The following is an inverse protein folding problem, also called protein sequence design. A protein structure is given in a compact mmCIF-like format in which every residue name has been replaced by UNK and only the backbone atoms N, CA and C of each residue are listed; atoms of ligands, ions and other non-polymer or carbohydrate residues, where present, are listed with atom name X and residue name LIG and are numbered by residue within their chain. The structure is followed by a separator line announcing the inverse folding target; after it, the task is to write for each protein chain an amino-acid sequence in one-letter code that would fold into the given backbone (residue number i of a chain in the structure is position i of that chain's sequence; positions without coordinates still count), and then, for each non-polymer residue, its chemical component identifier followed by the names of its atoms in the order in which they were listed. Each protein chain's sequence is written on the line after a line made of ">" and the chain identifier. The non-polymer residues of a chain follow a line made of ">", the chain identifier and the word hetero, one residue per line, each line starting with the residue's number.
data_IF_446702304771
#
_entry.id   IF_446702304771
#
_cell.length_a   1.000
_cell.length_b   1.000
_cell.length_c   1.000
_cell.angle_alpha   90.00
_cell.angle_beta   90.00
_cell.angle_gamma   90.00
#
_symmetry.space_group_name_H-M   'P 1'
#
loop_
_entity.id
_entity.type
_entity.pdbx_description
1 polymer ?
#
# COMPACT_ATOMS: atom_id res chain seq x y z
N UNK A 1 -28.54 -2.75 16.66
CA UNK A 1 -28.03 -2.62 17.30
C UNK A 1 -27.57 -2.10 17.29
N UNK A 2 -27.63 -2.26 16.62
CA UNK A 2 -26.33 -1.81 16.94
C UNK A 2 -26.29 -1.21 16.55
N UNK A 3 -26.55 -1.28 16.05
CA UNK A 3 -26.15 -0.64 16.00
C UNK A 3 -26.07 -0.08 16.14
N UNK A 4 -26.41 0.45 16.15
CA UNK A 4 -25.91 1.21 16.30
C UNK A 4 -25.35 1.94 16.82
N UNK A 5 -25.58 1.61 16.65
CA UNK A 5 -25.34 2.39 17.32
C UNK A 5 -25.23 2.88 16.96
N UNK A 6 -25.25 2.78 17.14
CA UNK A 6 -25.04 3.53 16.84
C UNK A 6 -24.72 3.95 16.47
N UNK A 7 -24.66 4.38 16.45
CA UNK A 7 -24.95 5.00 16.18
C UNK A 7 -24.47 5.95 16.60
N UNK A 8 -24.32 5.58 16.81
CA UNK A 8 -24.65 6.94 17.23
C UNK A 8 -23.79 7.28 17.45
N UNK A 9 -23.18 7.40 17.80
CA UNK A 9 -22.70 8.02 18.36
C UNK A 9 -22.50 8.44 17.79
N UNK A 10 -22.39 8.01 17.50
CA UNK A 10 -22.06 8.62 16.56
C UNK A 10 -21.68 9.11 16.05
N UNK A 11 -21.14 10.21 16.10
CA UNK A 11 -21.16 10.43 14.87
C UNK A 11 -20.22 11.12 14.26
N UNK A 12 -19.63 11.68 15.43
CA UNK A 12 -18.55 12.12 15.11
C UNK A 12 -17.08 10.83 15.45
N UNK A 13 -17.57 10.55 16.50
CA UNK A 13 -17.06 9.29 16.38
C UNK A 13 -16.96 8.22 15.45
N UNK A 14 -18.33 8.14 15.09
CA UNK A 14 -18.22 7.11 13.62
C UNK A 14 -17.30 7.84 12.36
N UNK A 15 -17.03 9.25 12.59
CA UNK A 15 -16.27 9.35 11.31
C UNK A 15 -15.28 8.57 11.26
N UNK A 16 -14.19 8.41 12.66
CA UNK A 16 -12.96 7.86 12.82
C UNK A 16 -13.01 6.38 11.83
N UNK A 17 -14.37 5.78 11.77
CA UNK A 17 -14.34 4.78 11.71
C UNK A 17 -13.64 4.62 9.81
N UNK A 18 -13.50 5.98 9.61
CA UNK A 18 -13.54 6.16 8.01
C UNK A 18 -12.00 5.86 7.78
N UNK A 19 -11.24 5.84 8.69
CA UNK A 19 -10.17 6.36 9.26
C UNK A 19 -9.10 4.80 8.32
N UNK A 20 -9.92 3.71 8.86
CA UNK A 20 -8.81 2.68 8.65
C UNK A 20 -10.14 1.53 8.38
N UNK A 21 -10.44 1.00 7.06
CA UNK A 21 -11.58 0.29 6.50
C UNK A 21 -11.07 -1.39 7.24
N UNK A 22 -9.36 -1.60 7.33
CA UNK A 22 -9.22 -2.75 7.77
C UNK A 22 -8.83 -3.04 9.05
N UNK A 23 -8.87 -4.01 9.80
CA UNK A 23 -8.49 -4.65 10.72
C UNK A 23 -7.18 -4.67 10.62
N UNK A 24 -6.21 -4.27 12.17
CA UNK A 24 -4.77 -5.26 12.16
C UNK A 24 -4.48 -6.10 11.57
N UNK A 25 -5.44 -7.52 11.85
CA UNK A 25 -5.49 -8.56 11.79
C UNK A 25 -5.77 -8.99 9.92
N UNK A 26 -7.07 -8.19 9.73
CA UNK A 26 -7.30 -7.92 8.43
C UNK A 26 -5.98 -7.55 7.56
N UNK A 27 -5.09 -6.82 8.20
CA UNK A 27 -4.08 -5.82 7.24
C UNK A 27 -2.95 -7.28 7.42
N UNK A 28 -2.97 -7.96 8.20
CA UNK A 28 -1.63 -8.92 8.23
C UNK A 28 -2.37 -9.99 7.44
N UNK A 29 -3.18 -10.39 7.33
CA UNK A 29 -3.70 -11.69 6.64
C UNK A 29 -3.33 -11.55 4.90
N UNK A 30 -3.80 -10.61 4.59
CA UNK A 30 -3.53 -9.37 3.60
C UNK A 30 -2.45 -9.36 2.99
N UNK A 31 -0.88 -8.94 4.01
CA UNK A 31 0.52 -9.36 4.08
C UNK A 31 1.20 -10.43 3.54
N UNK A 32 0.06 -11.56 4.16
CA UNK A 32 0.80 -12.67 3.89
C UNK A 32 0.64 -13.17 2.36
N UNK A 33 -0.58 -13.08 1.83
CA UNK A 33 -0.67 -13.39 0.29
C UNK A 33 0.13 -12.88 -0.95
N UNK A 34 1.37 -11.73 -0.18
CA UNK A 34 2.37 -11.16 -1.22
C UNK A 34 3.60 -11.91 -0.89
N UNK A 35 4.16 -11.97 -2.14
CA UNK A 35 5.86 -12.89 -1.97
C UNK A 35 7.06 -12.00 -1.62
N UNK A 36 6.19 -10.20 -1.79
CA UNK A 36 7.31 -9.64 -1.85
C UNK A 36 7.20 -9.13 0.18
N UNK A 37 8.26 -8.72 0.68
CA UNK A 37 8.65 -8.53 2.08
C UNK A 37 8.06 -6.77 2.50
N UNK A 38 6.21 -6.74 1.80
CA UNK A 38 5.50 -5.66 2.34
C UNK A 38 5.66 -5.62 3.74
N UNK A 39 5.60 -4.51 4.45
CA UNK A 39 5.09 -4.51 6.26
C UNK A 39 4.51 -3.15 6.12
N UNK A 40 4.31 -3.37 6.83
CA UNK A 40 2.65 -2.19 7.73
C UNK A 40 3.58 -1.61 9.08
N UNK A 41 3.28 -0.32 8.48
CA UNK A 41 4.04 0.92 10.14
C UNK A 41 2.86 1.93 9.65
N UNK A 42 2.40 2.51 10.74
CA UNK A 42 1.05 3.12 11.35
C UNK A 42 0.13 3.32 9.73
N UNK A 43 0.35 4.33 8.83
CA UNK A 43 -1.31 4.08 8.04
C UNK A 43 -0.28 3.88 6.28
N UNK A 44 0.88 2.96 6.70
CA UNK A 44 1.22 2.80 5.30
C UNK A 44 1.77 1.54 5.07
N UNK A 45 2.03 1.24 4.00
CA UNK A 45 2.64 -0.32 3.27
C UNK A 45 3.96 0.34 2.84
N UNK A 46 4.78 -0.54 2.99
CA UNK A 46 6.66 0.06 2.50
C UNK A 46 7.13 -1.79 2.50
N UNK A 47 7.63 -1.33 1.71
CA UNK A 47 8.40 -2.11 0.68
C UNK A 47 9.66 -1.63 0.41
N UNK A 48 10.95 -1.86 1.20
CA UNK A 48 12.55 -2.13 0.70
C UNK A 48 12.83 -2.82 -0.26
N UNK A 49 13.53 -2.68 -1.58
CA UNK A 49 14.13 -3.21 -2.51
C UNK A 49 15.24 -3.20 -2.99
N UNK A 50 16.55 -3.77 -3.34
CA UNK A 50 17.17 -3.98 -3.93
C UNK A 50 18.09 -4.80 -5.29
N UNK A 51 18.44 -3.63 -6.02
CA UNK A 51 18.88 -4.30 -7.71
C UNK A 51 19.68 -4.21 -7.45
N UNK A 52 20.16 -4.78 -8.82
CA UNK A 52 21.88 -5.15 -9.07
C UNK A 52 22.65 -4.53 -10.01
N UNK A 53 21.64 -3.11 -10.12
CA UNK A 53 22.34 -2.26 -11.07
C UNK A 53 21.16 -0.68 -10.84
N UNK A 54 21.70 0.37 -11.12
CA UNK A 54 20.86 1.72 -11.11
C UNK A 54 20.03 1.55 -12.25
N UNK A 55 20.18 0.85 -13.54
CA UNK A 55 19.48 0.80 -14.36
C UNK A 55 18.48 0.16 -14.28
N UNK A 56 18.29 -1.24 -13.41
CA UNK A 56 17.15 -2.08 -13.02
C UNK A 56 16.55 -1.13 -11.78
N UNK A 57 17.38 -0.23 -11.47
CA UNK A 57 16.68 0.13 -10.61
C UNK A 57 15.45 1.39 -10.79
N UNK A 58 15.99 2.05 -11.78
CA UNK A 58 15.49 2.74 -13.15
C UNK A 58 14.23 2.18 -13.46
N UNK A 59 14.21 1.13 -14.51
CA UNK A 59 13.63 0.49 -14.81
C UNK A 59 12.50 -0.15 -14.41
N UNK A 60 12.82 -0.32 -13.15
CA UNK A 60 11.69 -0.91 -12.00
C UNK A 60 10.59 0.42 -11.59
N UNK A 61 11.18 1.57 -11.41
CA UNK A 61 10.48 2.68 -10.89
C UNK A 61 9.49 3.17 -12.34
N UNK A 62 9.85 2.71 -13.02
CA UNK A 62 9.18 3.18 -14.63
C UNK A 62 8.18 2.36 -14.68
N UNK A 63 8.38 1.31 -14.36
CA UNK A 63 7.24 0.19 -14.43
C UNK A 63 6.25 0.68 -13.71
N UNK A 64 6.45 0.93 -12.36
CA UNK A 64 5.92 0.79 -11.32
C UNK A 64 5.02 2.57 -11.02
N UNK A 65 5.41 3.20 -11.82
CA UNK A 65 4.67 4.54 -12.26
C UNK A 65 3.86 4.13 -13.34
N UNK A 66 4.46 3.11 -14.10
CA UNK A 66 2.94 2.76 -15.14
C UNK A 66 1.29 2.70 -14.48
N UNK A 67 1.68 1.57 -13.75
CA UNK A 67 0.87 0.73 -12.93
C UNK A 67 0.44 2.15 -12.63
N UNK A 68 0.80 2.83 -11.31
CA UNK A 68 -0.04 3.90 -10.69
C UNK A 68 -0.78 4.53 -11.39
N UNK A 69 -0.45 4.85 -12.88
CA UNK A 69 -1.16 5.49 -13.18
C UNK A 69 -2.29 5.61 -14.04
N UNK A 70 -2.25 4.00 -14.59
CA UNK A 70 -3.50 3.19 -14.77
C UNK A 70 -4.35 2.96 -13.99
N UNK A 71 -3.80 2.62 -12.37
CA UNK A 71 -4.66 2.62 -11.36
C UNK A 71 -5.17 4.12 -10.65
N UNK A 72 -4.38 5.33 -11.05
CA UNK A 72 -4.83 6.44 -10.29
C UNK A 72 -4.62 6.50 -8.74
N UNK A 73 -3.60 5.90 -8.49
CA UNK A 73 -3.04 5.81 -6.78
C UNK A 73 -1.62 5.47 -7.09
N UNK A 74 -1.09 6.84 -6.40
CA UNK A 74 0.58 6.92 -6.79
C UNK A 74 0.71 6.53 -5.23
N UNK A 75 2.15 5.86 -5.41
CA UNK A 75 3.09 5.34 -3.98
C UNK A 75 4.22 6.50 -4.07
N UNK A 76 4.66 6.45 -2.86
CA UNK A 76 5.54 7.40 -2.65
C UNK A 76 7.22 6.73 -3.09
N UNK A 77 7.74 6.55 -3.91
CA UNK A 77 9.43 6.00 -4.26
C UNK A 77 10.41 6.99 -4.04
N UNK A 78 11.06 6.28 -3.39
CA UNK A 78 12.59 6.92 -2.94
C UNK A 78 13.62 5.89 -3.18
N UNK A 79 14.87 6.42 -4.17
CA UNK A 79 15.60 5.77 -5.08
C UNK A 79 16.82 6.31 -4.29
N UNK A 80 17.59 5.48 -3.76
CA UNK A 80 18.94 5.51 -3.18
C UNK A 80 19.68 4.74 -3.92
N UNK A 81 20.26 5.00 -5.43
CA UNK A 81 21.30 4.03 -6.19
C UNK A 81 20.40 2.41 -6.23
N UNK A 82 20.85 1.62 -5.97
CA UNK A 82 20.66 0.61 -6.47
C UNK A 82 19.10 -0.20 -5.54
N UNK A 83 19.21 0.97 -4.66
CA UNK A 83 17.94 0.64 -3.44
C UNK A 83 16.81 1.44 -4.19
N UNK A 84 15.44 0.95 -2.96
CA UNK A 84 14.28 1.80 -3.27
C UNK A 84 13.29 1.57 -2.26
N UNK A 85 12.62 2.54 -1.46
CA UNK A 85 11.49 2.05 -0.50
C UNK A 85 10.79 2.82 -1.67
N UNK A 86 9.58 1.85 -1.77
CA UNK A 86 8.14 2.06 -1.64
C UNK A 86 7.29 2.96 -0.82
N UNK A 87 6.26 3.38 -0.42
CA UNK A 87 5.37 3.58 0.57
C UNK A 87 4.46 3.75 0.05
N UNK A 88 2.77 3.17 0.30
CA UNK A 88 1.69 3.02 -0.43
C UNK A 88 0.78 4.04 1.10
N UNK A 89 0.24 4.77 0.84
CA UNK A 89 -1.15 4.91 1.48
C UNK A 89 -2.19 5.62 0.70
N UNK A 90 -3.46 6.08 1.45
CA UNK A 90 -4.33 6.51 0.70
C UNK A 90 -4.53 8.06 1.26
N UNK A 91 -4.32 8.64 0.74
CA UNK A 91 -4.15 10.24 0.98
C UNK A 91 -5.21 11.28 1.61
N UNK A 92 -6.56 10.57 0.35
CA UNK A 92 -7.49 10.87 0.86
C UNK A 92 -8.28 10.40 2.14
N UNK A 93 -7.79 9.39 2.63
CA UNK A 93 -8.57 8.94 4.25
C UNK A 93 -7.56 9.05 4.98
N UNK A 94 -6.48 9.54 4.40
CA UNK A 94 -5.29 8.89 5.65
C UNK A 94 -5.00 7.86 6.17
N UNK A 95 -5.33 6.92 5.37
CA UNK A 95 -5.43 5.49 6.05
C UNK A 95 -5.43 4.42 5.15
N UNK A 96 -4.94 3.34 5.15
CA UNK A 96 -4.84 2.11 4.17
C UNK A 96 -6.53 1.91 3.76
N UNK A 97 -6.26 1.72 2.77
CA UNK A 97 -7.42 1.40 1.74
C UNK A 97 -7.06 0.02 0.65
N UNK A 98 -8.45 -0.28 0.01
CA UNK A 98 -8.34 -1.60 -0.87
C UNK A 98 -7.20 -1.01 -2.04
N UNK A 99 -7.26 0.48 -2.40
CA UNK A 99 -6.25 1.21 -3.77
C UNK A 99 -4.99 0.81 -3.49
N UNK A 100 -4.90 0.47 -1.52
CA UNK A 100 -3.10 0.25 -1.79
C UNK A 100 -2.62 -0.89 -1.99
N UNK A 101 -3.75 -2.08 -1.13
CA UNK A 101 -3.61 -3.46 -1.39
C UNK A 101 -3.36 -4.18 -2.92
N UNK A 102 -4.30 -3.28 -3.76
CA UNK A 102 -4.30 -3.25 -4.95
C UNK A 102 -3.30 -2.85 -5.80
N UNK A 103 -2.38 -1.68 -5.25
CA UNK A 103 -1.48 -1.24 -6.01
C UNK A 103 -0.09 -2.63 -5.81
N UNK A 104 -0.33 -2.56 -4.38
CA UNK A 104 0.67 -3.97 -3.56
C UNK A 104 0.70 -4.85 -4.65
N UNK A 105 -0.24 -5.43 -4.88
CA UNK A 105 -0.50 -6.91 -5.47
C UNK A 105 -0.29 -6.21 -6.95
N UNK A 106 -0.46 -5.65 -7.57
CA UNK A 106 0.25 -5.33 -8.67
C UNK A 106 1.81 -5.29 -9.03
N UNK A 107 2.12 -4.58 -8.17
CA UNK A 107 4.04 -4.61 -7.57
C UNK A 107 4.29 -5.71 -7.67
N UNK A 108 3.46 -6.31 -6.96
CA UNK A 108 3.94 -7.87 -6.31
C UNK A 108 4.03 -8.57 -7.60
N UNK A 109 3.19 -8.74 -8.36
CA UNK A 109 3.35 -9.51 -9.19
C UNK A 109 4.52 -9.05 -10.59
N UNK A 110 4.63 -7.78 -10.66
CA UNK A 110 5.43 -7.38 -11.15
C UNK A 110 7.11 -7.61 -11.07
N UNK A 111 7.09 -7.79 -9.70
CA UNK A 111 8.38 -8.45 -9.48
C UNK A 111 8.63 -9.75 -9.50
N UNK A 112 7.79 -10.98 -9.74
CA UNK A 112 7.70 -12.11 -10.00
C UNK A 112 8.31 -11.85 -11.55
N UNK A 113 7.80 -11.50 -12.58
CA UNK A 113 7.72 -11.57 -13.48
C UNK A 113 9.23 -11.14 -13.87
N UNK A 114 10.14 -10.71 -13.42
CA UNK A 114 11.28 -9.55 -13.47
C UNK A 114 12.19 -11.21 -12.43
N UNK A 115 11.74 -12.10 -11.81
CA UNK A 115 12.59 -12.88 -11.40
C UNK A 115 13.35 -14.33 -12.10
#
# INVERSE_FOLDING_TARGET
>A
LQEFIWLIVSSQVYFTAKMSVFTLKEIQQKLELFQANWKHQEQELILFLKFSSYQKTLDFVNDVAKIAIAQNHHPSMQVDYCKITLKLTTHDSGALSQKDFTLAKAIDDLLLQRS
#
